data_IF_466201950154
#
_entry.id   IF_466201950154
#
_cell.length_a   1.000
_cell.length_b   1.000
_cell.length_c   1.000
_cell.angle_alpha   90.00
_cell.angle_beta   90.00
_cell.angle_gamma   90.00
#
_symmetry.space_group_name_H-M   'P 1'
#
loop_
_entity.id
_entity.type
_entity.pdbx_description
1 polymer ?
#
# COMPACT_ATOMS: atom_id res chain seq x y z
N UNK A 1 -14.55 -42.67 3.42
CA UNK A 1 -12.92 -43.13 3.34
C UNK A 1 -12.56 -42.66 2.11
N UNK A 2 -12.00 -41.23 2.04
CA UNK A 2 -11.51 -40.64 0.80
C UNK A 2 -9.81 -40.61 1.16
N UNK A 3 -9.40 -41.46 -0.09
CA UNK A 3 -8.01 -41.95 -0.07
C UNK A 3 -7.58 -40.51 -0.56
N UNK A 4 -6.56 -39.98 0.18
CA UNK A 4 -6.25 -38.77 0.67
C UNK A 4 -4.23 -39.64 -0.10
N UNK A 5 -3.98 -39.02 -1.54
CA UNK A 5 -2.54 -39.20 -2.39
C UNK A 5 -2.15 -38.61 -1.52
N UNK A 6 -0.79 -39.81 -1.19
CA UNK A 6 0.38 -38.79 -0.42
C UNK A 6 1.69 -38.42 -1.29
N UNK A 7 1.86 -37.17 -1.68
CA UNK A 7 3.16 -36.85 -2.48
C UNK A 7 3.98 -36.61 -1.85
N UNK A 8 5.55 -36.73 -1.68
CA UNK A 8 7.04 -36.48 -1.34
C UNK A 8 7.66 -36.58 -2.45
N UNK A 9 8.15 -35.33 -2.49
CA UNK A 9 9.72 -35.03 -3.16
C UNK A 9 10.40 -35.25 -2.45
N UNK A 10 11.84 -35.05 -2.80
CA UNK A 10 13.35 -35.03 -2.25
C UNK A 10 13.55 -34.08 -1.46
N UNK A 11 15.34 -34.10 -1.39
CA UNK A 11 15.47 -32.53 -1.07
C UNK A 11 16.71 -31.83 -2.13
N UNK A 12 16.11 -32.06 -3.32
CA UNK A 12 16.41 -31.40 -4.27
C UNK A 12 15.31 -30.85 -4.95
N UNK A 13 15.31 -30.24 -6.15
CA UNK A 13 14.66 -29.31 -7.35
C UNK A 13 14.28 -30.68 -7.89
N UNK A 14 12.47 -30.38 -7.44
CA UNK A 14 11.26 -31.85 -7.92
C UNK A 14 10.53 -31.26 -9.02
N UNK A 15 9.50 -32.08 -9.45
CA UNK A 15 8.26 -31.55 -10.12
C UNK A 15 7.37 -32.98 -10.09
N UNK A 16 6.38 -32.22 -8.76
CA UNK A 16 5.34 -32.93 -8.57
C UNK A 16 4.17 -32.66 -9.20
N UNK A 17 3.39 -33.70 -9.29
CA UNK A 17 2.44 -33.50 -10.43
C UNK A 17 1.00 -35.10 -9.31
N UNK A 18 0.28 -33.72 -8.75
CA UNK A 18 -0.95 -34.63 -7.93
C UNK A 18 -1.60 -35.50 -9.35
N UNK A 19 -3.06 -35.35 -8.25
CA UNK A 19 -4.20 -36.56 -8.85
C UNK A 19 -5.46 -35.72 -9.30
N UNK A 20 -6.81 -36.11 -9.88
CA UNK A 20 -7.71 -35.46 -9.79
C UNK A 20 -8.71 -35.68 -8.18
N UNK A 21 -7.86 -35.96 -7.59
CA UNK A 21 -8.48 -36.23 -6.18
C UNK A 21 -7.37 -35.54 -5.22
N UNK A 22 -8.60 -35.02 -4.04
CA UNK A 22 -7.49 -34.34 -2.80
C UNK A 22 -6.00 -35.20 -2.45
N UNK A 23 -5.06 -34.36 -2.23
CA UNK A 23 -3.50 -35.46 -2.28
C UNK A 23 -3.23 -34.49 -1.04
N UNK A 24 -2.04 -34.56 -0.44
CA UNK A 24 -1.60 -33.67 0.59
C UNK A 24 0.09 -34.34 -0.09
N UNK A 25 0.73 -32.87 -0.64
CA UNK A 25 1.69 -32.36 -1.22
C UNK A 25 2.86 -32.23 -0.22
N UNK A 26 4.23 -32.87 -0.05
CA UNK A 26 5.38 -32.15 0.30
C UNK A 26 6.35 -32.00 -0.81
N UNK A 27 6.86 -31.19 -1.12
CA UNK A 27 7.69 -31.00 -1.80
C UNK A 27 8.91 -31.30 -1.42
N UNK A 28 9.10 -30.38 -0.02
CA UNK A 28 10.42 -30.86 0.26
C UNK A 28 11.60 -29.77 0.41
N UNK A 29 12.95 -29.98 0.19
CA UNK A 29 13.76 -28.76 0.09
C UNK A 29 14.27 -28.66 -1.25
N UNK A 30 14.80 -27.42 -1.45
CA UNK A 30 15.12 -27.00 -2.89
C UNK A 30 14.52 -26.60 -3.34
N UNK A 31 14.42 -25.83 -4.97
CA UNK A 31 13.19 -25.30 -5.44
C UNK A 31 12.14 -26.15 -6.32
N UNK A 32 11.09 -26.18 -5.64
CA UNK A 32 10.43 -27.14 -6.56
C UNK A 32 9.27 -26.83 -7.02
N UNK A 33 8.63 -27.49 -8.05
CA UNK A 33 6.92 -26.89 -8.77
C UNK A 33 6.37 -28.08 -8.54
N UNK A 34 4.99 -27.55 -7.92
CA UNK A 34 4.14 -28.73 -7.27
C UNK A 34 2.99 -28.43 -8.73
N UNK A 35 2.25 -28.92 -9.15
CA UNK A 35 0.95 -29.24 -9.66
C UNK A 35 0.06 -29.75 -9.26
N UNK A 36 -0.92 -29.85 -8.62
CA UNK A 36 -1.84 -30.62 -7.52
C UNK A 36 -3.19 -31.33 -8.53
N UNK A 37 -3.64 -30.11 -9.22
CA UNK A 37 -4.44 -30.93 -10.54
C UNK A 37 -6.11 -30.94 -9.67
N UNK A 38 -6.29 -31.38 -10.05
CA UNK A 38 -8.03 -31.44 -9.90
C UNK A 38 -8.46 -31.99 -8.20
N UNK A 39 -8.93 -31.40 -7.04
CA UNK A 39 -8.89 -31.74 -5.78
C UNK A 39 -9.35 -30.47 -4.97
N UNK A 40 -8.94 -31.05 -3.56
CA UNK A 40 -9.01 -29.89 -2.10
C UNK A 40 -7.68 -30.15 -1.91
N UNK A 41 -6.62 -29.76 -2.00
CA UNK A 41 -5.77 -30.05 -1.80
C UNK A 41 -4.62 -29.43 -0.71
N UNK A 42 -3.58 -30.26 -0.29
CA UNK A 42 -2.94 -29.65 0.84
C UNK A 42 -1.46 -29.97 0.69
N UNK A 43 -0.81 -28.54 0.44
CA UNK A 43 0.17 -27.98 -0.27
C UNK A 43 1.62 -27.44 0.78
N UNK A 44 2.74 -28.21 0.91
CA UNK A 44 3.80 -27.37 1.71
C UNK A 44 4.98 -27.46 0.56
N UNK A 45 5.10 -26.49 0.09
CA UNK A 45 6.82 -26.30 -0.56
C UNK A 45 7.74 -26.73 -0.12
N UNK A 46 8.42 -26.09 1.44
CA UNK A 46 8.90 -26.30 1.88
C UNK A 46 10.30 -25.71 2.27
N UNK A 47 11.61 -25.33 2.19
CA UNK A 47 12.54 -24.63 1.99
C UNK A 47 13.01 -24.43 0.44
N UNK A 48 13.13 -23.39 0.14
CA UNK A 48 13.98 -22.87 -1.43
C UNK A 48 12.88 -22.41 -2.05
N UNK A 49 12.67 -21.89 -3.20
CA UNK A 49 11.80 -20.94 -4.04
C UNK A 49 11.02 -22.04 -4.71
N UNK A 50 9.65 -21.88 -4.35
CA UNK A 50 8.73 -23.07 -5.16
C UNK A 50 8.17 -22.27 -5.88
N UNK A 51 7.43 -23.02 -6.98
CA UNK A 51 6.06 -22.78 -7.47
C UNK A 51 5.18 -23.75 -7.38
N UNK A 52 4.39 -23.12 -6.74
CA UNK A 52 2.99 -23.89 -5.81
C UNK A 52 1.68 -23.66 -6.69
N UNK A 53 1.34 -24.87 -7.38
CA UNK A 53 -0.03 -24.34 -7.98
C UNK A 53 -1.17 -25.37 -7.58
N UNK A 54 -2.48 -24.80 -7.09
CA UNK A 54 -3.43 -25.83 -6.46
C UNK A 54 -4.18 -26.13 -7.40
N UNK A 55 -4.26 -24.99 -8.80
CA UNK A 55 -5.16 -25.62 -10.07
C UNK A 55 -6.99 -25.43 -10.16
N UNK A 56 -7.60 -26.88 -9.95
CA UNK A 56 -8.83 -26.98 -9.31
C UNK A 56 -9.22 -27.18 -8.23
N UNK A 57 -10.41 -27.02 -7.28
CA UNK A 57 -10.74 -26.82 -6.09
C UNK A 57 -10.67 -25.87 -4.98
N UNK A 58 -10.38 -26.42 -4.00
CA UNK A 58 -10.69 -25.65 -3.16
C UNK A 58 -9.22 -25.56 -1.87
N UNK A 59 -8.16 -25.12 -2.20
CA UNK A 59 -6.73 -25.99 -2.32
C UNK A 59 -5.83 -24.79 -1.07
N UNK A 60 -4.92 -25.52 -0.12
CA UNK A 60 -4.38 -24.72 0.88
C UNK A 60 -2.91 -24.73 0.75
N UNK A 61 -2.42 -23.82 0.65
CA UNK A 61 -1.00 -23.61 1.01
C UNK A 61 -0.67 -23.52 1.88
N UNK A 62 0.29 -24.30 3.13
CA UNK A 62 0.62 -24.36 4.47
C UNK A 62 1.83 -23.60 4.31
N UNK A 63 2.32 -22.31 4.82
CA UNK A 63 3.35 -21.86 5.22
C UNK A 63 3.99 -22.22 6.09
N UNK A 64 5.19 -22.64 6.61
CA UNK A 64 6.54 -23.30 7.64
C UNK A 64 6.78 -21.74 7.90
N UNK A 65 6.82 -21.09 9.00
CA UNK A 65 7.97 -20.23 9.54
C UNK A 65 9.35 -20.23 9.53
N UNK A 66 10.23 -21.47 8.70
CA UNK A 66 11.03 -21.29 8.62
C UNK A 66 12.47 -21.24 7.26
N UNK A 67 11.24 -21.08 6.29
CA UNK A 67 11.57 -20.81 4.88
C UNK A 67 12.32 -19.67 4.74
N UNK A 68 13.40 -19.28 4.05
CA UNK A 68 14.16 -18.32 4.01
C UNK A 68 13.76 -17.42 2.71
N UNK A 69 13.31 -18.38 1.38
CA UNK A 69 13.13 -18.02 -0.16
C UNK A 69 11.96 -17.56 -0.03
N UNK A 70 11.69 -16.43 -1.01
CA UNK A 70 10.26 -16.52 -1.05
C UNK A 70 9.43 -17.54 -2.42
N UNK A 71 8.30 -17.73 -2.21
CA UNK A 71 7.47 -18.62 -3.13
C UNK A 71 6.62 -18.21 -4.10
N UNK A 72 5.89 -18.87 -4.74
CA UNK A 72 4.86 -18.35 -5.73
C UNK A 72 3.93 -19.28 -5.41
N UNK A 73 2.69 -18.60 -5.46
CA UNK A 73 1.40 -19.29 -5.17
C UNK A 73 0.70 -19.16 -5.99
N UNK A 74 -0.31 -20.04 -6.39
CA UNK A 74 -1.36 -20.07 -7.79
C UNK A 74 -2.48 -20.96 -7.28
N UNK A 75 -3.70 -20.46 -6.43
CA UNK A 75 -4.66 -20.80 -5.99
C UNK A 75 -5.45 -21.97 -7.53
N UNK A 76 -5.57 -20.99 -7.91
CA UNK A 76 -6.24 -21.49 -9.53
C UNK A 76 -7.98 -21.00 -9.36
N UNK A 77 -8.88 -22.29 -9.72
CA UNK A 77 -9.98 -22.81 -10.02
C UNK A 77 -10.99 -22.76 -8.89
N UNK A 78 -11.19 -22.23 -7.25
CA UNK A 78 -11.80 -22.11 -6.49
C UNK A 78 -11.88 -21.33 -5.24
N UNK A 79 -12.00 -21.67 -3.79
CA UNK A 79 -11.55 -20.91 -2.84
C UNK A 79 -10.19 -21.56 -2.10
N UNK A 80 -8.93 -20.84 -2.47
CA UNK A 80 -7.88 -21.10 -2.05
C UNK A 80 -7.11 -20.52 -0.94
N UNK A 81 -6.26 -21.16 -0.24
CA UNK A 81 -6.00 -20.24 1.11
C UNK A 81 -3.94 -20.34 1.33
N UNK A 82 -3.69 -19.54 1.65
CA UNK A 82 -2.30 -19.66 2.40
C UNK A 82 -2.54 -19.77 3.95
N UNK A 83 -1.68 -20.58 4.60
CA UNK A 83 -2.60 -20.44 6.65
C UNK A 83 -0.98 -20.73 6.47
N UNK A 84 -0.85 -20.30 7.83
CA UNK A 84 -0.06 -19.93 8.80
C UNK A 84 0.27 -20.72 9.71
N UNK A 85 0.98 -21.02 10.94
CA UNK A 85 0.54 -21.92 11.71
C UNK A 85 0.67 -21.36 13.51
N UNK A 86 0.84 -21.91 14.23
CA UNK A 86 0.96 -21.55 15.62
C UNK A 86 1.89 -20.48 15.97
N UNK A 87 3.14 -20.15 15.39
CA UNK A 87 4.05 -19.25 15.98
C UNK A 87 4.02 -18.01 15.13
N UNK A 88 4.68 -17.20 14.82
CA UNK A 88 4.84 -16.06 13.98
C UNK A 88 5.41 -16.41 12.57
N UNK A 89 4.37 -16.59 11.88
CA UNK A 89 5.12 -16.86 10.27
C UNK A 89 5.49 -15.49 9.01
N UNK A 90 5.88 -16.13 8.41
CA UNK A 90 6.29 -14.98 7.40
C UNK A 90 5.96 -15.23 6.16
N UNK A 91 5.05 -14.98 5.27
CA UNK A 91 4.66 -15.57 3.90
C UNK A 91 5.40 -14.36 2.85
N UNK A 92 6.57 -15.19 2.40
CA UNK A 92 7.27 -14.93 1.70
C UNK A 92 7.02 -15.15 0.33
N UNK A 93 6.90 -14.06 -0.70
CA UNK A 93 6.21 -13.71 -2.09
C UNK A 93 7.40 -12.59 -2.76
N UNK A 94 7.41 -13.14 -4.09
CA UNK A 94 7.84 -12.61 -5.03
C UNK A 94 6.92 -11.81 -5.80
N UNK A 95 5.98 -12.35 -6.19
CA UNK A 95 4.57 -12.04 -7.28
C UNK A 95 4.02 -12.53 -6.77
N UNK A 96 2.89 -11.71 -6.36
CA UNK A 96 1.48 -11.80 -6.43
C UNK A 96 0.34 -10.96 -7.13
N UNK A 97 0.47 -11.69 -8.39
CA UNK A 97 -0.55 -10.64 -9.10
C UNK A 97 -1.28 -11.73 -10.41
N UNK A 98 -2.17 -11.09 -10.66
CA UNK A 98 -2.73 -11.98 -12.00
C UNK A 98 -3.29 -12.79 -11.71
N UNK A 99 -2.86 -14.41 -12.24
CA UNK A 99 -3.24 -15.60 -11.96
C UNK A 99 -2.12 -16.54 -10.57
N UNK A 100 -1.44 -15.87 -9.99
CA UNK A 100 -0.82 -15.90 -8.69
C UNK A 100 -0.86 -15.48 -7.79
N UNK A 101 -2.73 -15.71 -7.06
CA UNK A 101 -3.06 -15.35 -6.18
C UNK A 101 -3.92 -16.11 -5.26
N UNK A 102 -4.34 -15.98 -3.97
CA UNK A 102 -5.48 -16.88 -3.72
C UNK A 102 -6.66 -15.65 -3.04
N UNK A 103 -7.55 -16.06 -2.45
CA UNK A 103 -8.88 -15.55 -2.01
C UNK A 103 -8.38 -15.44 -0.34
N UNK A 104 -7.63 -16.16 0.36
CA UNK A 104 -7.16 -15.20 1.46
C UNK A 104 -5.92 -16.18 2.40
N UNK A 105 -5.43 -15.50 2.87
CA UNK A 105 -4.15 -15.41 3.31
C UNK A 105 -4.45 -15.27 5.27
N UNK A 106 -4.18 -16.61 5.98
CA UNK A 106 -4.38 -16.41 7.49
C UNK A 106 -3.42 -16.88 7.62
N UNK A 107 -2.46 -15.59 8.49
CA UNK A 107 -1.65 -16.19 9.21
C UNK A 107 -1.53 -16.96 10.70
N UNK A 108 -3.16 -17.36 11.03
CA UNK A 108 -3.47 -17.92 12.39
C UNK A 108 -2.68 -17.61 13.81
N UNK A 109 -2.11 -17.92 14.54
CA UNK A 109 -1.18 -17.41 15.55
C UNK A 109 -0.37 -16.42 15.68
N UNK A 110 0.14 -15.58 16.86
CA UNK A 110 1.42 -15.17 16.51
C UNK A 110 1.45 -13.89 15.99
N UNK A 111 2.50 -13.15 15.05
CA UNK A 111 2.60 -12.21 14.57
C UNK A 111 3.29 -12.31 13.44
N UNK A 112 1.90 -12.40 12.24
CA UNK A 112 2.53 -12.77 10.69
C UNK A 112 2.92 -11.41 9.84
N UNK A 113 3.38 -12.02 9.06
CA UNK A 113 3.92 -10.89 8.17
C UNK A 113 4.03 -11.38 6.67
N UNK A 114 3.33 -10.59 5.45
CA UNK A 114 3.99 -10.66 4.57
C UNK A 114 5.30 -10.08 4.02
N UNK A 115 6.18 -10.56 2.99
CA UNK A 115 7.25 -10.31 3.03
C UNK A 115 7.88 -10.81 1.16
N UNK A 116 8.15 -9.39 0.73
CA UNK A 116 9.03 -9.74 -0.23
C UNK A 116 10.08 -10.37 -0.60
N UNK A 117 10.81 -9.89 -1.33
CA UNK A 117 12.25 -10.47 -1.74
C UNK A 117 12.94 -9.35 -1.76
N UNK A 118 14.11 -9.92 -2.29
CA UNK A 118 15.44 -8.56 -2.77
C UNK A 118 15.21 -7.71 -4.05
N UNK A 119 14.35 -8.38 -4.78
CA UNK A 119 14.02 -7.56 -6.15
C UNK A 119 12.88 -7.03 -5.88
N UNK A 120 12.31 -6.42 -7.26
CA UNK A 120 11.67 -5.60 -7.63
C UNK A 120 9.90 -6.80 -7.85
N UNK A 121 9.52 -6.28 -6.50
CA UNK A 121 7.95 -7.27 -6.40
C UNK A 121 7.30 -6.36 -7.28
N UNK A 122 5.97 -7.37 -7.20
CA UNK A 122 4.49 -7.18 -7.46
C UNK A 122 3.36 -7.72 -6.35
N UNK A 123 2.92 -7.18 -5.84
CA UNK A 123 2.14 -8.02 -4.44
C UNK A 123 0.37 -7.07 -4.61
N UNK A 124 -0.52 -7.61 -5.14
CA UNK A 124 -1.42 -7.30 -5.21
C UNK A 124 -2.46 -7.78 -4.65
N UNK A 125 -2.84 -7.46 -3.06
CA UNK A 125 -4.13 -8.51 -2.23
C UNK A 125 -5.15 -7.50 -1.85
N UNK A 126 -5.72 -6.92 -3.65
CA UNK A 126 -7.12 -6.12 -3.72
C UNK A 126 -8.28 -7.10 -3.80
N UNK A 127 -8.19 -8.65 -3.90
CA UNK A 127 -8.97 -9.56 -3.95
C UNK A 127 -8.98 -10.59 -3.32
N UNK A 128 -8.13 -10.34 -2.01
CA UNK A 128 -7.48 -11.40 -1.31
C UNK A 128 -7.69 -10.62 0.50
N UNK A 129 -8.26 -12.13 1.12
CA UNK A 129 -8.72 -11.40 2.43
C UNK A 129 -7.47 -11.78 3.37
N UNK A 130 -6.64 -10.69 4.11
CA UNK A 130 -5.83 -10.92 4.77
C UNK A 130 -6.29 -11.19 6.20
N UNK A 131 -6.33 -12.08 7.33
CA UNK A 131 -6.24 -12.18 8.42
C UNK A 131 -5.26 -12.51 9.11
N UNK A 132 -4.98 -11.99 10.11
CA UNK A 132 -4.17 -12.43 11.55
C UNK A 132 -2.84 -11.60 10.64
N UNK A 133 -2.52 -11.04 10.13
CA UNK A 133 -1.45 -9.96 9.75
C UNK A 133 -1.12 -9.26 9.99
N UNK A 134 0.13 -9.28 10.45
CA UNK A 134 0.49 -7.33 11.53
C UNK A 134 0.97 -6.25 10.54
N UNK A 135 1.39 -6.90 9.28
CA UNK A 135 2.22 -5.88 7.97
C UNK A 135 2.26 -6.48 6.75
N UNK A 136 2.36 -5.77 5.45
CA UNK A 136 3.11 -5.88 4.43
C UNK A 136 4.77 -5.59 4.13
N UNK A 137 5.53 -5.92 4.20
CA UNK A 137 7.01 -5.87 3.69
C UNK A 137 7.31 -5.83 2.38
N UNK A 138 7.51 -4.82 1.20
CA UNK A 138 8.10 -5.13 0.31
C UNK A 138 9.29 -5.52 0.12
N UNK A 139 10.43 -5.14 1.23
CA UNK A 139 12.10 -5.54 1.43
C UNK A 139 12.93 -4.85 0.36
N UNK A 140 13.34 -5.46 -0.08
CA UNK A 140 14.33 -4.53 -1.22
C UNK A 140 13.90 -4.30 -2.76
N UNK A 141 14.23 -3.61 -3.67
CA UNK A 141 14.12 -3.19 -4.84
C UNK A 141 12.67 -2.27 -4.92
N UNK A 142 12.60 -1.48 -6.08
CA UNK A 142 11.28 -1.25 -6.35
C UNK A 142 10.10 -1.58 -6.47
N UNK A 143 9.26 -1.96 -5.56
CA UNK A 143 8.10 -2.32 -5.23
C UNK A 143 6.99 -2.13 -5.27
N UNK A 144 5.79 -2.66 -6.43
CA UNK A 144 4.41 -2.27 -6.07
C UNK A 144 3.84 -2.93 -5.07
N UNK A 145 3.01 -2.33 -4.41
CA UNK A 145 2.22 -3.17 -3.12
C UNK A 145 0.62 -2.56 -3.16
N UNK A 146 0.06 -3.53 -3.63
CA UNK A 146 -1.37 -2.96 -3.68
C UNK A 146 -2.30 -3.58 -2.04
N UNK A 147 -2.81 -3.02 -1.26
CA UNK A 147 -3.58 -3.28 -0.21
C UNK A 147 -4.42 -4.36 -0.48
N UNK A 148 -5.10 -4.85 0.55
CA UNK A 148 -6.61 -5.27 0.77
C UNK A 148 -7.82 -4.54 0.81
N UNK A 149 -9.13 -4.81 1.05
CA UNK A 149 -10.34 -3.92 1.49
C UNK A 149 -10.13 -3.88 2.73
N UNK A 150 -9.24 -3.99 3.41
CA UNK A 150 -9.16 -4.12 5.16
C UNK A 150 -7.79 -2.98 5.63
N UNK A 151 -8.30 -3.02 6.57
CA UNK A 151 -7.22 -1.86 7.32
C UNK A 151 -5.65 -2.68 7.04
N UNK A 152 -5.52 -1.80 6.57
CA UNK A 152 -3.49 -2.49 6.24
C UNK A 152 -2.07 -1.46 6.69
N UNK A 153 -1.34 -2.53 7.24
CA UNK A 153 0.29 -1.65 7.46
C UNK A 153 0.78 -1.94 6.11
N UNK A 154 1.60 -1.01 5.92
CA UNK A 154 2.54 -1.64 4.42
C UNK A 154 3.85 -0.51 4.76
N UNK A 155 4.66 -1.63 4.48
CA UNK A 155 6.23 -0.80 4.16
C UNK A 155 6.89 -1.30 3.39
N UNK A 156 6.76 -0.02 2.47
CA UNK A 156 7.89 -0.27 0.75
C UNK A 156 9.59 -1.27 0.82
N UNK A 157 10.24 -0.40 1.93
CA UNK A 157 11.24 -0.75 2.23
C UNK A 157 12.33 -0.25 2.07
N UNK A 158 13.26 -0.95 0.93
CA UNK A 158 14.62 -0.02 0.22
C UNK A 158 14.17 0.14 -1.59
N UNK A 159 13.69 1.14 -1.67
CA UNK A 159 13.28 0.98 -3.09
C UNK A 159 13.01 2.37 -3.94
N UNK A 160 12.38 2.44 -4.67
CA UNK A 160 11.37 3.46 -5.27
C UNK A 160 10.01 2.42 -5.52
N UNK A 161 9.17 2.47 -4.21
CA UNK A 161 8.40 1.89 -4.09
C UNK A 161 7.15 2.75 -4.13
N UNK A 162 5.71 2.28 -4.83
CA UNK A 162 4.53 2.14 -5.58
C UNK A 162 3.15 1.57 -4.01
N UNK A 163 2.94 2.08 -3.49
CA UNK A 163 2.13 1.83 -2.11
C UNK A 163 1.06 2.23 -2.20
N UNK A 164 -0.12 1.45 -2.32
CA UNK A 164 -1.98 1.93 -2.88
C UNK A 164 -2.68 1.25 -1.57
N UNK A 165 -3.21 2.16 -0.47
CA UNK A 165 -3.28 1.74 0.75
C UNK A 165 -5.02 0.93 0.28
N UNK A 166 -6.00 1.37 -1.08
CA UNK A 166 -7.14 0.53 -1.55
C UNK A 166 -8.06 0.97 -0.62
N UNK A 167 -8.16 0.23 0.46
CA UNK A 167 -9.93 0.54 1.20
C UNK A 167 -9.81 0.19 3.03
N UNK A 168 -9.78 1.43 3.32
CA UNK A 168 -9.40 1.00 4.81
C UNK A 168 -9.20 2.22 5.73
N UNK A 169 -8.74 2.64 6.45
CA UNK A 169 -8.01 3.48 7.65
C UNK A 169 -6.47 2.92 7.14
N UNK A 170 -5.91 2.84 6.94
CA UNK A 170 -4.39 2.13 6.38
C UNK A 170 -3.29 3.16 7.06
N UNK A 171 -1.92 2.63 7.03
CA UNK A 171 -0.76 2.97 7.40
C UNK A 171 0.57 2.52 6.27
N UNK A 172 0.55 3.67 5.74
CA UNK A 172 1.39 3.33 4.56
C UNK A 172 2.78 4.03 4.69
N UNK A 173 4.02 3.39 5.06
CA UNK A 173 5.04 3.93 5.18
C UNK A 173 6.36 3.73 3.59
N UNK A 174 7.10 4.79 3.11
CA UNK A 174 7.78 4.50 1.63
C UNK A 174 9.37 3.96 2.23
N UNK A 175 9.44 4.60 3.62
CA UNK A 175 11.00 4.32 4.35
C UNK A 175 11.77 4.60 3.36
N UNK A 176 12.44 4.05 2.43
CA UNK A 176 13.91 4.33 1.99
C UNK A 176 14.26 4.58 0.48
N UNK A 177 13.89 5.70 -0.46
CA UNK A 177 13.68 5.85 -1.78
C UNK A 177 13.02 6.86 -1.94
N UNK A 178 12.51 6.78 -3.34
CA UNK A 178 11.86 7.97 -4.13
C UNK A 178 10.35 7.11 -3.87
N UNK A 179 9.41 7.01 -3.12
CA UNK A 179 8.30 6.51 -3.12
C UNK A 179 7.01 7.53 -3.30
N UNK A 180 5.96 7.06 -4.03
CA UNK A 180 4.58 7.03 -3.95
C UNK A 180 3.71 6.53 -3.03
N UNK A 181 3.08 6.98 -2.67
CA UNK A 181 1.68 6.74 -1.71
C UNK A 181 0.32 7.41 -1.97
N UNK A 182 -0.31 5.86 -2.28
CA UNK A 182 -1.91 6.29 -2.21
C UNK A 182 -2.77 5.45 -1.34
N UNK A 183 -3.09 6.62 -0.76
CA UNK A 183 -3.70 5.50 0.77
C UNK A 183 -5.16 5.48 -0.12
N UNK A 184 -5.71 5.49 -1.03
CA UNK A 184 -6.83 5.93 -1.63
C UNK A 184 -8.15 5.74 -0.98
N UNK A 185 -8.86 4.97 -0.27
CA UNK A 185 -10.00 5.36 0.30
C UNK A 185 -10.52 4.97 1.98
N UNK A 186 -10.32 5.80 2.63
CA UNK A 186 -10.38 5.78 3.84
C UNK A 186 -9.31 6.66 4.49
N UNK A 187 -9.62 7.01 6.12
CA UNK A 187 -8.48 7.96 6.35
C UNK A 187 -7.19 7.63 6.91
N UNK A 188 -6.06 7.31 6.11
CA UNK A 188 -5.06 7.33 6.03
C UNK A 188 -4.02 7.70 6.50
N UNK A 189 -2.61 7.21 7.00
CA UNK A 189 -1.77 8.29 7.57
C UNK A 189 -0.26 7.58 6.14
N UNK A 190 0.07 8.44 6.25
CA UNK A 190 1.24 8.43 5.10
C UNK A 190 2.50 8.52 5.58
N UNK A 191 3.79 8.08 5.25
CA UNK A 191 5.00 8.47 5.33
C UNK A 191 5.75 7.98 4.42
N UNK A 192 6.63 9.22 3.60
CA UNK A 192 7.09 8.70 2.41
C UNK A 192 8.91 8.11 2.83
N UNK A 193 9.07 8.62 4.22
CA UNK A 193 10.53 8.46 4.99
C UNK A 193 11.73 8.80 4.27
N UNK A 194 12.92 8.67 3.34
CA UNK A 194 13.81 9.42 3.24
C UNK A 194 13.95 9.66 1.46
N UNK A 195 14.08 10.70 1.12
CA UNK A 195 13.99 10.82 -0.49
C UNK A 195 13.22 11.48 -1.10
N UNK A 196 12.55 11.44 -2.28
CA UNK A 196 11.80 12.39 -3.10
C UNK A 196 10.47 11.88 -3.29
N UNK A 197 9.20 12.31 -1.91
CA UNK A 197 8.30 11.47 -2.23
C UNK A 197 7.09 11.85 -2.67
N UNK A 198 6.20 11.04 -2.91
CA UNK A 198 4.50 11.88 -3.52
C UNK A 198 4.01 11.25 -2.97
N UNK A 199 3.15 12.01 -2.11
CA UNK A 199 1.76 11.51 -1.58
C UNK A 199 0.69 12.07 -2.56
N UNK A 200 -0.04 11.12 -2.89
CA UNK A 200 -1.33 11.00 -3.93
C UNK A 200 -2.51 11.54 -3.05
N UNK A 201 -3.13 12.89 -2.99
CA UNK A 201 -4.25 12.54 -2.74
C UNK A 201 -5.37 13.08 -3.71
N UNK A 202 -6.22 11.85 -3.88
CA UNK A 202 -7.75 12.25 -4.46
C UNK A 202 -8.86 12.97 -3.95
N UNK A 203 -10.06 12.35 -4.58
CA UNK A 203 -11.96 12.98 -3.81
C UNK A 203 -12.43 12.15 -3.92
N UNK A 204 -11.92 11.53 -2.70
CA UNK A 204 -12.66 10.00 -2.07
C UNK A 204 -13.55 10.13 -0.98
N UNK A 205 -13.43 11.46 -0.07
CA UNK A 205 -14.41 11.37 0.76
C UNK A 205 -13.45 11.09 2.49
N UNK A 206 -12.37 11.04 2.21
CA UNK A 206 -11.18 10.88 3.38
C UNK A 206 -10.64 12.33 4.03
N UNK A 207 -10.23 12.11 5.54
CA UNK A 207 -9.38 13.04 5.64
C UNK A 207 -7.67 12.08 6.46
N UNK A 208 -7.06 12.37 5.17
CA UNK A 208 -5.41 11.49 5.44
C UNK A 208 -4.61 12.62 6.08
N UNK A 209 -3.29 11.90 6.79
CA UNK A 209 -2.72 12.29 7.54
C UNK A 209 -1.11 12.38 6.70
N UNK A 210 -0.33 13.23 6.54
CA UNK A 210 0.97 12.95 5.59
C UNK A 210 2.25 13.73 6.98
N UNK A 211 2.95 12.44 7.40
CA UNK A 211 3.86 12.77 8.78
C UNK A 211 5.43 12.68 7.37
N UNK A 212 5.41 13.69 6.97
CA UNK A 212 7.04 14.24 6.32
C UNK A 212 7.72 14.18 7.40
N UNK A 213 8.78 13.34 7.12
CA UNK A 213 10.06 12.55 7.90
C UNK A 213 11.14 13.70 8.38
N UNK A 214 10.79 14.07 9.97
CA UNK A 214 12.22 15.66 9.47
C UNK A 214 13.91 15.00 9.32
N UNK A 215 13.90 13.92 9.12
CA UNK A 215 15.08 13.70 9.26
C UNK A 215 15.56 13.37 7.94
N UNK A 216 14.66 13.69 6.75
CA UNK A 216 15.39 14.26 5.42
C UNK A 216 16.45 14.89 5.19
N UNK A 217 17.31 14.88 4.37
CA UNK A 217 17.99 16.03 4.30
C UNK A 217 18.00 17.06 3.24
N UNK A 218 17.89 18.47 3.24
CA UNK A 218 17.65 19.64 2.70
C UNK A 218 18.07 19.32 1.05
N UNK A 219 17.70 18.35 0.44
CA UNK A 219 18.20 18.31 -0.99
C UNK A 219 17.03 17.39 -1.80
N UNK A 220 16.17 16.93 -0.83
CA UNK A 220 14.88 15.68 -1.56
C UNK A 220 13.83 16.87 -1.78
N UNK A 221 13.12 16.47 -2.54
CA UNK A 221 11.94 17.05 -2.62
C UNK A 221 10.46 16.51 -2.50
N UNK A 222 10.06 16.58 -1.59
CA UNK A 222 8.21 15.79 -1.11
C UNK A 222 7.31 16.63 -1.88
N UNK A 223 6.37 15.71 -2.67
CA UNK A 223 5.10 16.51 -2.77
C UNK A 223 4.04 15.91 -2.75
N UNK A 224 3.09 16.89 -2.51
CA UNK A 224 1.69 16.34 -2.37
C UNK A 224 1.14 16.48 -3.78
N UNK A 225 0.84 15.56 -4.13
CA UNK A 225 -0.08 15.38 -5.73
C UNK A 225 -1.55 15.52 -5.39
N UNK A 226 -2.06 16.48 -6.07
CA UNK A 226 -3.45 16.43 -6.28
C UNK A 226 -4.42 15.54 -7.06
N UNK A 227 -5.03 15.20 -7.60
CA UNK A 227 -5.58 14.30 -8.38
C UNK A 227 -6.48 14.98 -9.33
N UNK A 228 -6.13 14.43 -10.81
CA UNK A 228 -6.57 15.58 -11.91
C UNK A 228 -7.49 16.42 -11.84
N UNK A 229 -8.76 16.00 -11.24
CA UNK A 229 -9.83 16.87 -11.03
C UNK A 229 -10.22 17.93 -10.02
N UNK A 230 -8.75 18.04 -9.17
CA UNK A 230 -9.10 18.73 -8.55
C UNK A 230 -7.62 20.00 -8.64
N UNK A 231 -8.65 21.69 -9.12
CA UNK A 231 -8.09 22.32 -9.08
C UNK A 231 -7.32 23.60 -7.76
N UNK A 232 -6.70 24.11 -8.00
CA UNK A 232 -6.06 24.65 -7.62
C UNK A 232 -6.68 26.04 -6.68
N UNK A 233 -8.38 26.08 -7.24
CA UNK A 233 -8.94 27.29 -6.86
C UNK A 233 -9.94 26.46 -5.87
N UNK A 234 -9.82 24.68 -5.88
CA UNK A 234 -10.71 24.12 -4.67
C UNK A 234 -9.91 23.95 -3.63
N UNK A 235 -8.48 24.23 -3.39
CA UNK A 235 -8.13 23.77 -2.17
C UNK A 235 -8.33 25.18 -1.45
N UNK A 236 -8.47 25.08 0.11
CA UNK A 236 -8.28 25.35 1.11
C UNK A 236 -7.67 25.41 2.06
N UNK A 237 -6.26 25.95 2.25
CA UNK A 237 -5.21 25.76 3.32
C UNK A 237 -5.79 26.67 4.39
N UNK A 238 -5.51 26.24 5.47
CA UNK A 238 -5.64 26.07 6.88
C UNK A 238 -4.13 26.03 7.57
N UNK A 239 -4.16 26.87 8.80
CA UNK A 239 -3.44 26.43 10.16
C UNK A 239 -4.13 25.54 10.94
N UNK A 240 -4.08 24.54 11.44
CA UNK A 240 -4.66 24.08 12.66
C UNK A 240 -3.49 23.55 13.92
N UNK A 241 -3.73 23.88 14.94
CA UNK A 241 -2.35 24.39 15.81
C UNK A 241 -0.98 24.07 15.43
N UNK A 242 -0.48 23.23 15.12
CA UNK A 242 0.74 22.98 14.60
C UNK A 242 0.76 22.65 12.87
N UNK A 243 -0.16 22.13 12.44
CA UNK A 243 -0.57 21.46 11.47
C UNK A 243 -1.08 22.25 10.61
N UNK A 244 -0.55 21.56 9.37
CA UNK A 244 -1.04 22.36 8.13
C UNK A 244 -2.37 21.24 7.76
N UNK A 245 -3.37 22.13 7.59
CA UNK A 245 -4.85 21.16 6.85
C UNK A 245 -4.89 21.84 5.62
N UNK A 246 -4.88 20.97 4.46
CA UNK A 246 -5.68 21.26 3.24
C UNK A 246 -7.16 20.56 3.07
N UNK A 247 -7.83 21.19 2.83
CA UNK A 247 -9.14 21.22 2.60
C UNK A 247 -9.88 20.83 1.08
N UNK A 248 -10.87 19.94 0.60
CA UNK A 248 -11.84 20.46 -1.05
C UNK A 248 -12.68 21.06 -0.38
N UNK A 249 -12.68 21.86 -1.41
CA UNK A 249 -14.02 23.28 -1.05
C UNK A 249 -15.18 22.24 -1.38
N UNK A 250 -16.28 22.06 -0.33
CA UNK A 250 -17.46 21.94 -0.77
C UNK A 250 -17.59 19.90 -0.68
N UNK A 251 -16.44 19.29 -0.16
CA UNK A 251 -16.28 17.97 0.01
C UNK A 251 -16.08 17.97 1.55
N UNK A 252 -15.97 16.81 1.90
CA UNK A 252 -15.53 15.94 3.52
C UNK A 252 -13.17 16.13 2.83
N UNK A 253 -13.29 15.85 1.85
CA UNK A 253 -11.80 15.44 1.55
C UNK A 253 -11.07 16.09 2.39
N UNK A 254 -9.67 15.86 3.47
CA UNK A 254 -8.42 17.27 3.93
C UNK A 254 -7.55 16.24 3.69
N UNK A 255 -6.35 16.85 3.88
CA UNK A 255 -5.36 16.27 4.11
C UNK A 255 -4.64 17.03 4.96
N UNK A 256 -3.92 16.61 6.08
CA UNK A 256 -2.90 17.11 6.77
C UNK A 256 -1.90 17.21 7.37
N UNK A 257 -1.06 17.89 7.03
CA UNK A 257 0.66 17.53 7.49
C UNK A 257 0.94 18.03 8.60
N UNK A 258 0.90 16.94 9.64
CA UNK A 258 1.74 17.07 10.71
C UNK A 258 2.80 17.64 11.25
N UNK A 259 2.78 18.38 12.24
CA UNK A 259 4.27 19.36 12.45
C UNK A 259 4.63 20.60 11.32
N UNK A 260 4.02 21.00 10.43
CA UNK A 260 4.20 21.82 9.31
C UNK A 260 5.07 23.11 9.98
N UNK A 261 4.12 23.30 11.22
CA UNK A 261 4.26 24.87 12.04
C UNK A 261 5.56 24.70 13.15
N UNK A 262 5.93 23.38 13.51
CA UNK A 262 6.46 22.88 14.51
C UNK A 262 7.98 22.86 14.22
N UNK A 263 7.97 21.90 12.84
CA UNK A 263 9.56 21.92 12.45
C UNK A 263 10.02 22.13 10.59
N UNK A 264 10.52 22.99 10.20
CA UNK A 264 11.05 23.04 8.83
C UNK A 264 11.06 21.62 8.04
N UNK A 265 11.56 20.72 9.02
CA UNK A 265 12.24 19.30 8.14
C UNK A 265 10.83 18.59 7.89
N UNK A 266 9.84 18.74 8.81
CA UNK A 266 8.45 18.43 8.25
C UNK A 266 7.37 18.65 7.78
N UNK A 267 8.42 20.10 6.37
CA UNK A 267 7.23 20.36 5.63
C UNK A 267 7.31 19.85 4.37
N UNK A 268 6.09 19.30 3.56
CA UNK A 268 6.96 18.84 2.25
C UNK A 268 7.25 20.46 1.74
N UNK A 269 8.18 20.30 0.06
CA UNK A 269 8.35 21.04 -0.47
C UNK A 269 7.65 21.54 -1.42
N UNK A 270 6.80 21.15 -2.30
CA UNK A 270 5.60 21.20 -3.31
C UNK A 270 4.61 20.57 -2.63
N UNK A 271 3.63 21.60 -3.65
CA UNK A 271 2.04 20.65 -4.06
C UNK A 271 2.29 21.11 -5.54
N UNK A 272 2.05 20.27 -6.25
CA UNK A 272 1.28 19.82 -7.55
C UNK A 272 -0.57 19.70 -7.66
N UNK A 273 -0.95 20.60 -8.90
CA UNK A 273 -2.44 19.59 -9.19
C UNK A 273 -1.86 19.55 -10.67
N UNK A 274 -3.10 19.03 -11.18
CA UNK A 274 -3.06 18.77 -12.85
C UNK A 274 -1.55 19.66 -13.57
N UNK A 275 -1.21 18.69 -14.30
CA UNK A 275 -0.07 18.89 -15.05
C UNK A 275 0.60 20.41 -15.22
N UNK A 276 1.49 20.85 -14.98
CA UNK A 276 2.21 22.17 -14.28
C UNK A 276 2.34 23.40 -13.41
N UNK A 277 0.96 23.01 -12.85
CA UNK A 277 1.05 24.47 -11.89
C UNK A 277 1.68 23.63 -10.51
N UNK A 278 2.06 24.20 -9.83
CA UNK A 278 3.00 24.02 -8.46
C UNK A 278 3.02 25.47 -7.78
N UNK A 279 2.90 25.00 -6.23
CA UNK A 279 2.91 25.52 -5.07
C UNK A 279 4.14 25.41 -4.35
N UNK A 280 4.81 26.10 -4.27
CA UNK A 280 6.26 25.91 -3.43
C UNK A 280 5.89 26.36 -2.04
N UNK A 281 6.27 25.34 -0.78
CA UNK A 281 7.06 25.96 0.47
C UNK A 281 6.44 26.99 1.04
N UNK A 282 7.33 27.65 0.50
CA UNK A 282 7.12 29.40 0.72
C UNK A 282 6.12 30.25 0.70
N UNK A 283 5.26 29.27 -0.49
CA UNK A 283 4.29 30.54 -0.67
C UNK A 283 2.78 29.68 -0.17
N UNK A 284 3.13 28.81 0.89
CA UNK A 284 2.37 28.05 1.16
C UNK A 284 1.12 28.93 2.77
N UNK A 285 2.26 29.63 3.44
CA UNK A 285 2.05 30.66 4.20
C UNK A 285 0.84 32.20 3.77
N UNK A 286 1.27 32.86 2.44
CA UNK A 286 0.40 33.64 1.85
C UNK A 286 -1.11 33.05 1.65
N UNK A 287 -1.16 31.85 1.49
CA UNK A 287 -2.36 31.56 1.36
C UNK A 287 -3.35 31.36 2.79
N UNK A 288 -2.73 30.99 3.35
CA UNK A 288 -3.29 30.50 4.95
C UNK A 288 -3.73 31.68 5.50
N UNK A 289 -2.91 32.80 5.31
CA UNK A 289 -3.27 34.10 6.00
C UNK A 289 -4.02 34.67 4.93
N UNK A 290 -4.06 34.48 3.60
CA UNK A 290 -5.27 35.59 2.74
C UNK A 290 -6.54 34.50 2.99
N UNK A 291 -6.67 32.89 3.31
CA UNK A 291 -7.30 32.79 3.99
C UNK A 291 -8.30 32.39 5.06
N UNK A 292 -7.80 32.68 6.51
CA UNK A 292 -7.89 33.17 7.84
C UNK A 292 -8.88 34.15 7.59
N UNK A 293 -8.67 35.07 6.63
CA UNK A 293 -9.70 36.58 6.80
C UNK A 293 -11.06 35.71 6.89
N UNK A 294 -11.82 34.52 6.25
CA UNK A 294 -12.83 33.79 6.10
C UNK A 294 -13.34 32.78 6.60
N UNK A 295 -14.59 32.94 7.14
CA UNK A 295 -14.87 31.40 7.18
C UNK A 295 -14.89 30.48 6.11
N UNK A 296 -14.46 29.07 6.15
CA UNK A 296 -13.96 28.04 5.40
C UNK A 296 -15.49 27.90 4.13
N UNK A 297 -16.29 27.59 3.17
CA UNK A 297 -16.91 27.08 2.52
C UNK A 297 -17.60 25.48 3.11
N UNK A 298 -18.68 25.68 3.77
CA UNK A 298 -19.23 24.77 4.06
C UNK A 298 -19.14 23.45 3.19
N UNK A 299 -19.63 22.08 3.12
CA UNK A 299 -19.85 20.55 2.46
C UNK A 299 -20.94 21.04 1.47
N UNK A 300 -21.06 21.00 0.42
CA UNK A 300 -21.86 21.01 -0.72
C UNK A 300 -21.65 22.49 -1.60
N UNK A 301 -21.03 23.38 -0.45
CA UNK A 301 -20.64 24.73 -1.33
C UNK A 301 -19.07 24.43 -2.50
N UNK A 302 -19.31 24.03 -3.42
CA UNK A 302 -18.00 23.74 -4.71
C UNK A 302 -17.32 25.01 -4.96
N UNK A 303 -18.14 26.09 -4.43
CA UNK A 303 -17.01 27.14 -5.28
C UNK A 303 -17.09 28.58 -3.75
N UNK A 304 -16.12 29.38 -4.02
CA UNK A 304 -16.08 30.12 -3.54
C UNK A 304 -16.89 31.46 -4.01
N UNK A 305 -17.63 32.16 -2.35
CA UNK A 305 -18.10 32.86 -3.09
C UNK A 305 -17.81 34.37 -3.82
N UNK A 306 -18.69 35.25 -4.47
CA UNK A 306 -18.21 36.12 -4.87
C UNK A 306 -16.85 36.99 -4.54
N UNK A 307 -17.10 37.23 -3.28
CA UNK A 307 -16.17 37.97 -2.71
C UNK A 307 -14.59 37.48 -1.92
N UNK A 308 -15.26 36.32 -1.76
CA UNK A 308 -13.88 35.41 -1.72
C UNK A 308 -13.04 35.33 -2.91
N UNK A 309 -13.84 35.06 -4.17
CA UNK A 309 -12.92 34.84 -5.55
C UNK A 309 -12.44 35.68 -5.87
N UNK A 310 -12.98 37.15 -4.99
CA UNK A 310 -12.08 38.04 -5.99
C UNK A 310 -11.16 38.72 -4.17
N UNK A 311 -10.82 38.43 -4.09
CA UNK A 311 -9.81 38.40 -2.96
C UNK A 311 -9.11 37.16 -2.63
N UNK A 312 -9.62 36.33 -3.15
CA UNK A 312 -8.61 34.93 -2.88
C UNK A 312 -8.14 34.42 -4.45
N UNK A 313 -8.70 34.60 -5.39
CA UNK A 313 -8.25 34.10 -6.86
C UNK A 313 -6.61 35.00 -7.62
N UNK A 314 -6.53 35.76 -6.86
CA UNK A 314 -5.38 36.96 -7.81
C UNK A 314 -4.04 36.51 -6.83
N UNK A 315 -4.50 35.88 -5.46
CA UNK A 315 -2.99 35.28 -4.21
C UNK A 315 -2.94 33.92 -5.06
N UNK A 316 -4.22 33.45 -5.39
CA UNK A 316 -3.91 32.09 -5.72
C UNK A 316 -3.18 31.85 -7.20
N UNK A 317 -3.51 32.76 -8.06
CA UNK A 317 -2.94 32.76 -9.50
C UNK A 317 -1.51 33.10 -9.13
N UNK A 318 -1.31 34.08 -7.97
CA UNK A 318 0.20 34.60 -7.75
C UNK A 318 1.24 33.63 -6.93
N UNK A 319 0.50 32.49 -6.33
CA UNK A 319 1.33 31.75 -5.48
C UNK A 319 1.49 30.22 -6.55
N UNK A 320 0.76 29.83 -7.56
CA UNK A 320 0.92 29.06 -8.39
C UNK A 320 1.35 28.76 -9.69
N UNK A 321 2.58 28.50 -9.73
CA UNK A 321 3.65 28.75 -10.79
C UNK A 321 3.95 27.14 -11.51
#
# INVERSE_FOLDING_TARGET
MLWLAILKGSEWDDTLNGTLQADLIHAGNGPDTVFADAGNDIILGGNGEDSLYGEAGDDTFIVEGSDSEPDLFNGGAGYDQLLGGSGDDTFRIYDFSGANTVELIDGGAGTNVIAGSEWDDTLDFRNTQLLNIAYIDGGNGPDNIWGSNQVDVILGGNGEDSLYGEAGDDTLSGLNGADYLDGSGGNDTLDGGLGNDTYQFNRDGDNDVIQNAATDNSSTTDTVSFGVDISQYQLWFSQENADLNIRIIGTNDSVTLNDWYSQPTSQVDQFTVSIGEALIKSQVEQLVQAMSSFTPPPVGQMELTPEQQNQLNPVIAAAWQ
#
